data_IF_967643236931
#
_entry.id   IF_967643236931
#
_cell.length_a   1.000
_cell.length_b   1.000
_cell.length_c   1.000
_cell.angle_alpha   90.00
_cell.angle_beta   90.00
_cell.angle_gamma   90.00
#
_symmetry.space_group_name_H-M   'P 1'
#
loop_
_entity.id
_entity.type
_entity.pdbx_description
1 polymer ?
#
# COMPACT_ATOMS: atom_id res chain seq x y z
N UNK A 1 -30.64 -19.96 -0.42
CA UNK A 1 -29.98 -20.49 0.89
C UNK A 1 -28.40 -20.20 0.77
N UNK A 2 -27.88 -19.61 0.92
CA UNK A 2 -26.44 -18.63 0.22
C UNK A 2 -25.75 -19.29 2.12
N UNK A 3 -24.57 -20.43 1.76
CA UNK A 3 -24.03 -20.45 3.04
C UNK A 3 -22.71 -20.20 2.71
N UNK A 4 -22.03 -19.37 3.93
CA UNK A 4 -21.03 -18.53 4.16
C UNK A 4 -19.77 -19.30 3.25
N UNK A 5 -19.65 -18.25 2.67
CA UNK A 5 -18.66 -17.96 1.43
C UNK A 5 -17.29 -17.20 2.02
N UNK A 6 -17.46 -16.53 2.89
CA UNK A 6 -15.95 -16.12 3.34
C UNK A 6 -15.75 -15.75 4.87
N UNK A 7 -14.65 -16.91 4.57
CA UNK A 7 -13.78 -17.02 6.22
C UNK A 7 -12.61 -15.80 6.47
N UNK A 8 -12.79 -14.57 6.26
CA UNK A 8 -11.53 -13.75 6.78
C UNK A 8 -10.99 -13.82 5.33
N UNK A 9 -9.56 -13.19 5.91
CA UNK A 9 -8.32 -12.89 4.77
C UNK A 9 -7.40 -13.86 5.86
N UNK A 10 -7.38 -15.42 5.17
CA UNK A 10 -5.91 -16.39 5.67
C UNK A 10 -4.90 -16.04 5.07
N UNK A 11 -4.22 -14.77 5.76
CA UNK A 11 -2.97 -14.46 5.39
C UNK A 11 -2.15 -15.31 6.80
N UNK A 12 -0.77 -15.70 6.20
CA UNK A 12 0.18 -16.84 7.03
C UNK A 12 1.53 -15.66 7.07
N UNK A 13 2.19 -15.37 8.15
CA UNK A 13 3.66 -14.24 7.56
C UNK A 13 4.39 -15.46 8.05
N UNK A 14 5.35 -15.90 7.05
CA UNK A 14 6.68 -17.06 7.81
C UNK A 14 7.63 -16.25 7.39
N UNK A 15 8.61 -16.09 8.86
CA UNK A 15 9.70 -16.20 8.78
C UNK A 15 11.17 -16.74 8.12
N UNK A 16 11.68 -16.56 7.21
CA UNK A 16 12.70 -17.14 6.47
C UNK A 16 13.85 -17.35 7.05
N UNK A 17 15.06 -16.81 7.83
CA UNK A 17 16.47 -16.51 7.82
C UNK A 17 16.10 -16.15 9.65
N UNK A 18 17.17 -16.64 9.93
CA UNK A 18 17.91 -16.22 11.52
C UNK A 18 19.00 -15.30 11.36
N UNK A 19 18.81 -14.02 12.26
CA UNK A 19 19.26 -13.13 11.92
C UNK A 19 21.22 -13.60 11.64
N UNK A 20 21.66 -12.66 10.49
CA UNK A 20 23.03 -12.85 10.07
C UNK A 20 23.97 -12.46 10.93
N UNK A 21 25.06 -13.46 11.17
CA UNK A 21 25.89 -13.19 12.53
C UNK A 21 26.59 -11.72 12.54
N UNK A 22 26.56 -10.98 11.65
CA UNK A 22 26.52 -9.48 11.13
C UNK A 22 25.65 -8.20 11.75
N UNK A 23 24.42 -8.94 12.32
CA UNK A 23 23.42 -7.99 12.98
C UNK A 23 22.82 -7.18 11.93
N UNK A 24 22.95 -6.77 10.66
CA UNK A 24 22.12 -6.52 9.64
C UNK A 24 20.77 -7.16 9.80
N UNK A 25 19.80 -6.78 9.86
CA UNK A 25 18.49 -7.50 9.91
C UNK A 25 17.69 -6.95 8.76
N UNK A 26 17.35 -7.24 7.27
CA UNK A 26 16.51 -7.06 6.60
C UNK A 26 15.59 -7.63 6.62
N UNK A 27 14.36 -6.64 7.37
CA UNK A 27 12.87 -7.09 7.34
C UNK A 27 12.16 -7.74 6.35
N UNK A 28 12.70 -7.14 5.16
CA UNK A 28 11.85 -7.75 3.72
C UNK A 28 12.55 -9.02 3.52
N UNK A 29 13.72 -9.36 3.41
CA UNK A 29 14.20 -10.79 3.57
C UNK A 29 13.57 -12.12 4.76
N UNK A 30 13.22 -11.59 5.52
CA UNK A 30 12.87 -12.03 6.82
C UNK A 30 11.71 -12.48 7.02
N UNK A 31 10.44 -11.53 6.34
CA UNK A 31 9.27 -12.10 6.31
C UNK A 31 8.78 -11.89 5.49
N UNK A 32 8.17 -13.29 4.89
CA UNK A 32 6.93 -13.02 3.54
C UNK A 32 5.71 -13.31 3.56
N UNK A 33 4.69 -12.31 3.29
CA UNK A 33 3.67 -12.87 3.09
C UNK A 33 2.92 -13.39 2.44
N UNK A 34 2.13 -14.57 2.92
CA UNK A 34 2.03 -15.44 1.93
C UNK A 34 0.44 -15.43 2.42
N UNK A 35 -0.73 -15.38 0.91
CA UNK A 35 -2.12 -15.30 1.20
C UNK A 35 -2.92 -16.77 0.48
N UNK A 36 -3.18 -17.40 1.27
CA UNK A 36 -4.17 -18.60 0.79
C UNK A 36 -5.41 -18.14 -0.29
N UNK A 37 -5.35 -18.52 -1.59
CA UNK A 37 -6.71 -17.97 -2.28
C UNK A 37 -6.99 -19.31 -3.24
N UNK A 38 -8.59 -19.35 -2.56
CA UNK A 38 -9.25 -20.46 -2.75
C UNK A 38 -9.67 -20.77 -4.20
N UNK A 39 -9.72 -22.02 -4.70
CA UNK A 39 -10.11 -22.03 -6.23
C UNK A 39 -11.23 -21.29 -7.22
N UNK A 40 -11.95 -21.12 -6.09
CA UNK A 40 -13.51 -20.41 -6.52
C UNK A 40 -13.23 -18.97 -6.57
N UNK A 41 -12.29 -18.41 -5.62
CA UNK A 41 -11.71 -17.36 -5.63
C UNK A 41 -10.76 -16.42 -6.35
N UNK A 42 -9.85 -17.72 -7.05
CA UNK A 42 -9.10 -17.60 -8.11
C UNK A 42 -9.43 -17.43 -9.39
N UNK A 43 -10.61 -18.56 -9.80
CA UNK A 43 -11.73 -17.91 -10.65
C UNK A 43 -12.48 -16.69 -10.85
N UNK A 44 -12.83 -16.29 -10.07
CA UNK A 44 -13.59 -14.97 -9.56
C UNK A 44 -12.70 -13.71 -10.31
N UNK A 45 -11.14 -14.07 -9.64
CA UNK A 45 -10.10 -13.04 -9.76
C UNK A 45 -10.04 -12.92 -11.60
N UNK A 46 -9.75 -14.21 -12.13
CA UNK A 46 -9.42 -14.40 -13.67
C UNK A 46 -10.48 -13.90 -14.62
N UNK A 47 -11.60 -14.15 -13.94
CA UNK A 47 -12.93 -13.24 -14.85
C UNK A 47 -12.93 -11.94 -14.66
N UNK A 48 -12.16 -11.61 -13.65
CA UNK A 48 -12.16 -10.10 -13.68
C UNK A 48 -13.48 -9.45 -13.18
N UNK A 49 -14.06 -10.56 -11.83
CA UNK A 49 -15.33 -9.52 -11.23
C UNK A 49 -15.01 -9.56 -10.04
N UNK A 50 -16.19 -8.04 -9.76
CA UNK A 50 -15.91 -7.62 -8.61
C UNK A 50 -15.80 -8.26 -7.08
N UNK A 51 -14.66 -8.64 -6.79
CA UNK A 51 -14.87 -9.50 -5.17
C UNK A 51 -14.87 -8.59 -4.32
N UNK A 52 -14.65 -7.25 -3.99
CA UNK A 52 -15.39 -6.82 -2.52
C UNK A 52 -15.41 -5.60 -3.38
N UNK A 53 -17.30 -5.04 -2.83
CA UNK A 53 -17.63 -3.62 -3.25
C UNK A 53 -17.49 -2.76 -1.50
N UNK A 54 -16.69 -2.00 -1.64
CA UNK A 54 -16.74 -1.29 -0.05
C UNK A 54 -17.39 -0.01 -0.28
N UNK A 55 -18.31 0.06 0.46
CA UNK A 55 -18.96 1.29 0.84
C UNK A 55 -18.93 2.40 1.69
N UNK A 56 -18.36 3.37 2.24
CA UNK A 56 -18.20 4.04 1.01
C UNK A 56 -16.41 3.62 0.65
N UNK A 57 -16.15 4.41 -0.35
CA UNK A 57 -14.59 3.93 -1.17
C UNK A 57 -13.54 4.42 -0.47
N UNK A 58 -12.81 3.26 0.41
CA UNK A 58 -11.60 3.20 0.94
C UNK A 58 -10.73 3.47 0.18
N UNK A 59 -9.51 4.75 -0.18
CA UNK A 59 -8.66 4.73 -0.72
C UNK A 59 -7.05 4.54 0.75
N UNK A 60 -6.36 3.83 0.13
CA UNK A 60 -5.02 3.67 0.64
C UNK A 60 -4.24 5.13 1.01
N UNK A 61 -3.38 5.76 1.70
CA UNK A 61 -2.98 6.96 1.57
C UNK A 61 -1.61 6.76 1.85
N UNK A 62 -0.50 7.08 1.03
CA UNK A 62 1.01 6.68 1.41
C UNK A 62 1.45 6.96 2.35
N UNK A 63 2.24 6.06 3.17
CA UNK A 63 2.78 6.66 4.33
C UNK A 63 4.27 6.74 3.93
N UNK A 64 5.09 7.44 3.97
CA UNK A 64 6.38 7.80 4.44
C UNK A 64 6.87 8.74 5.33
N UNK A 65 8.39 8.73 5.26
CA UNK A 65 9.02 9.80 6.59
C UNK A 65 9.02 11.14 6.05
N UNK A 66 9.00 12.21 6.85
CA UNK A 66 9.22 13.35 6.57
C UNK A 66 9.80 13.82 5.44
N UNK A 67 9.71 14.39 4.43
CA UNK A 67 10.68 15.09 2.94
C UNK A 67 10.64 13.45 2.30
N UNK A 68 10.20 12.57 2.39
CA UNK A 68 10.74 11.28 1.78
C UNK A 68 9.27 10.73 0.55
N UNK A 69 8.59 11.87 0.70
CA UNK A 69 7.22 10.88 -0.78
C UNK A 69 8.40 10.93 -1.72
N UNK A 70 7.63 9.80 -2.30
CA UNK A 70 7.83 9.59 -4.25
C UNK A 70 6.90 11.11 -5.00
N UNK A 71 7.75 11.52 -5.63
CA UNK A 71 7.75 12.96 -6.48
C UNK A 71 7.76 12.32 -8.24
N UNK A 72 6.30 11.95 -8.92
CA UNK A 72 7.04 11.88 -10.36
C UNK A 72 7.08 13.02 -11.45
N UNK A 73 8.50 13.43 -11.96
CA UNK A 73 8.73 14.03 -12.80
C UNK A 73 9.34 13.44 -14.39
N UNK A 74 9.18 14.26 -14.92
CA UNK A 74 10.02 14.31 -16.85
C UNK A 74 11.05 14.04 -16.28
N UNK A 75 11.96 13.36 -16.99
CA UNK A 75 13.63 13.43 -17.39
C UNK A 75 14.62 14.30 -17.97
N UNK A 76 13.58 15.41 -18.90
CA UNK A 76 13.40 16.49 -19.56
C UNK A 76 13.53 17.28 -18.71
N UNK A 77 13.21 17.54 -17.58
CA UNK A 77 12.99 18.64 -16.35
C UNK A 77 13.78 18.82 -15.74
N UNK A 78 14.53 19.89 -15.59
CA UNK A 78 14.96 20.25 -14.68
C UNK A 78 14.73 20.11 -12.69
N UNK A 79 15.60 19.31 -12.30
CA UNK A 79 15.35 19.21 -10.59
C UNK A 79 14.57 20.43 -10.15
N UNK A 80 15.23 21.59 -10.13
CA UNK A 80 15.28 22.77 -9.38
C UNK A 80 13.72 23.26 -9.96
N UNK A 81 13.44 23.15 -11.03
CA UNK A 81 11.86 23.87 -11.38
C UNK A 81 10.92 22.77 -10.98
N UNK A 82 11.07 21.57 -10.97
CA UNK A 82 10.50 20.67 -10.52
C UNK A 82 10.37 20.84 -8.77
N UNK A 83 11.41 20.99 -7.96
CA UNK A 83 11.49 21.46 -6.59
C UNK A 83 11.01 22.43 -6.07
N UNK A 84 10.47 23.52 -6.98
CA UNK A 84 10.43 24.64 -6.73
C UNK A 84 8.82 24.83 -7.00
N UNK A 85 8.38 23.60 -7.62
CA UNK A 85 6.43 23.36 -7.23
C UNK A 85 5.83 23.41 -5.83
N UNK A 86 4.85 24.27 -5.94
CA UNK A 86 4.16 24.59 -4.67
C UNK A 86 3.72 23.02 -4.05
N UNK A 87 3.67 22.27 -5.13
CA UNK A 87 2.75 20.88 -4.78
C UNK A 87 4.02 19.35 -4.77
N UNK A 88 5.46 19.95 -4.95
CA UNK A 88 6.68 19.52 -4.66
C UNK A 88 6.82 18.56 -3.26
N UNK A 89 6.26 19.37 -2.17
CA UNK A 89 6.21 19.50 -0.94
C UNK A 89 4.76 18.30 -0.01
N UNK A 90 3.76 18.23 -0.88
CA UNK A 90 2.70 18.18 -0.98
C UNK A 90 3.05 16.43 -1.07
N UNK A 91 1.98 15.84 -0.37
CA UNK A 91 1.53 14.26 -0.56
C UNK A 91 0.19 14.13 -0.07
N UNK A 92 -0.59 13.26 -0.65
CA UNK A 92 -1.59 12.72 0.01
C UNK A 92 -1.85 12.77 1.25
N UNK A 93 -1.09 12.23 1.86
CA UNK A 93 -1.68 11.88 3.25
C UNK A 93 -1.72 13.57 4.15
N UNK A 94 -0.39 14.41 3.81
CA UNK A 94 0.22 16.00 4.24
C UNK A 94 -1.49 16.32 3.64
N UNK A 95 -1.75 16.34 2.52
CA UNK A 95 -2.88 17.52 2.31
C UNK A 95 -4.21 16.57 2.88
N UNK A 96 -4.45 15.51 2.92
CA UNK A 96 -5.19 15.28 3.78
C UNK A 96 -5.81 15.60 5.06
N UNK A 97 -4.26 15.75 5.92
CA UNK A 97 -4.30 16.30 7.15
C UNK A 97 -4.47 17.80 7.27
N UNK A 98 -4.29 18.62 5.95
CA UNK A 98 -4.54 19.94 6.33
C UNK A 98 -5.86 20.59 6.07
N UNK A 99 -6.50 19.15 5.11
CA UNK A 99 -7.65 19.15 4.65
C UNK A 99 -9.12 18.97 5.47
N UNK A 100 -8.71 18.17 6.62
CA UNK A 100 -9.17 17.53 8.04
C UNK A 100 -9.07 18.90 9.02
N UNK A 101 -8.29 19.70 9.22
CA UNK A 101 -8.08 20.77 9.90
C UNK A 101 -8.91 21.75 9.14
N UNK A 102 -9.10 22.04 8.34
CA UNK A 102 -10.59 22.79 7.81
C UNK A 102 -11.65 22.38 7.92
N UNK A 103 -12.00 21.30 7.67
CA UNK A 103 -13.41 20.49 7.80
C UNK A 103 -14.32 19.96 9.00
N UNK A 104 -13.02 20.28 10.12
CA UNK A 104 -13.18 19.74 11.59
C UNK A 104 -13.32 21.17 12.23
#
# INVERSE_FOLDING_TARGET
LFKYLYKGHDKASISINEADKNGEIDEIQRYRDARWVTPPEALWRIYGFDICHISPSVRQLQLHLPNMHMLAFDADKDLRDVLDKEDAGRSMLTAYFEANRQHV
#
